data_IF_652957478126
#
_entry.id   IF_652957478126
#
_cell.length_a   1.000
_cell.length_b   1.000
_cell.length_c   1.000
_cell.angle_alpha   90.00
_cell.angle_beta   90.00
_cell.angle_gamma   90.00
#
_symmetry.space_group_name_H-M   'P 1'
#
loop_
_entity.id
_entity.type
_entity.pdbx_description
1 polymer ?
#
# COMPACT_ATOMS: atom_id res chain seq x y z
N UNK A 1 -7.02 -41.20 0.22
CA UNK A 1 -5.62 -41.67 0.60
C UNK A 1 -4.73 -40.24 0.67
N UNK A 2 -4.77 -39.86 1.71
CA UNK A 2 -4.15 -38.03 2.56
C UNK A 2 -2.96 -39.06 2.76
N UNK A 3 -1.86 -38.57 1.28
CA UNK A 3 -0.70 -38.94 1.33
C UNK A 3 0.09 -37.86 1.96
N UNK A 4 1.16 -38.13 2.96
CA UNK A 4 2.78 -38.00 3.24
C UNK A 4 2.18 -36.32 3.49
N UNK A 5 3.31 -36.31 4.77
CA UNK A 5 3.48 -34.61 5.30
C UNK A 5 3.92 -33.62 4.49
N UNK A 6 3.53 -33.26 3.30
CA UNK A 6 4.58 -32.16 2.93
C UNK A 6 3.96 -31.07 3.69
N UNK A 7 5.35 -30.80 4.10
CA UNK A 7 5.37 -29.90 5.10
C UNK A 7 6.49 -28.78 4.51
N UNK A 8 5.32 -27.89 3.39
CA UNK A 8 5.80 -27.09 2.56
C UNK A 8 5.04 -25.83 3.40
N UNK A 9 5.86 -25.05 3.99
CA UNK A 9 5.27 -23.84 4.72
C UNK A 9 4.88 -22.74 3.74
N UNK A 10 3.83 -22.89 3.56
CA UNK A 10 3.21 -21.75 2.26
C UNK A 10 2.92 -20.57 2.86
N UNK A 11 4.22 -19.62 2.03
CA UNK A 11 4.27 -18.21 2.35
C UNK A 11 3.64 -17.70 1.85
N UNK A 12 2.60 -17.06 2.21
CA UNK A 12 1.51 -16.15 1.58
C UNK A 12 2.38 -14.69 0.92
N UNK A 13 1.98 -14.25 -0.21
CA UNK A 13 2.36 -12.95 -0.73
C UNK A 13 1.57 -12.16 0.17
N UNK A 14 2.17 -10.60 0.33
CA UNK A 14 1.14 -9.66 0.96
C UNK A 14 -0.28 -9.95 0.57
N UNK A 15 -1.20 -10.12 1.78
CA UNK A 15 -2.66 -10.09 1.46
C UNK A 15 -3.04 -8.84 1.30
N UNK A 16 -3.92 -7.83 1.13
CA UNK A 16 -4.65 -6.29 0.49
C UNK A 16 -5.92 -7.10 1.11
N UNK A 17 -6.34 -5.84 2.09
CA UNK A 17 -7.68 -5.90 2.56
C UNK A 17 -8.43 -5.10 2.58
N UNK A 18 -9.59 -4.63 2.23
CA UNK A 18 -10.85 -3.76 1.82
C UNK A 18 -11.81 -3.72 2.91
N UNK A 19 -11.86 -2.48 3.63
CA UNK A 19 -13.66 -2.45 4.06
C UNK A 19 -13.88 -1.29 3.14
N UNK A 20 -15.00 -1.97 2.96
CA UNK A 20 -16.09 -0.72 1.82
C UNK A 20 -16.95 0.19 2.69
N UNK A 21 -16.33 0.90 3.43
CA UNK A 21 -16.86 2.15 3.88
C UNK A 21 -16.75 3.25 2.99
N UNK A 22 -17.85 4.59 3.31
CA UNK A 22 -17.69 5.36 2.42
C UNK A 22 -16.30 6.46 3.30
N UNK A 23 -15.32 7.07 2.92
CA UNK A 23 -14.54 6.49 1.85
C UNK A 23 -14.25 5.11 2.19
N UNK A 24 -13.68 4.21 0.75
CA UNK A 24 -13.22 3.16 1.29
C UNK A 24 -12.07 3.37 1.88
N UNK A 25 -11.86 1.65 2.53
CA UNK A 25 -10.06 1.92 3.86
C UNK A 25 -9.49 0.69 3.34
N UNK A 26 -8.48 0.52 3.03
CA UNK A 26 -7.82 -0.11 1.96
C UNK A 26 -6.21 -0.43 3.27
N UNK A 27 -6.00 -1.39 3.28
CA UNK A 27 -4.77 -1.67 3.62
C UNK A 27 -3.54 -3.33 3.41
N UNK A 28 -2.52 -2.87 2.87
CA UNK A 28 -1.52 -4.10 3.06
C UNK A 28 -0.31 -4.00 3.72
N UNK A 29 0.03 -5.42 4.11
CA UNK A 29 1.69 -5.64 4.66
C UNK A 29 1.60 -5.00 6.38
N UNK A 30 2.51 -4.72 7.14
CA UNK A 30 2.21 -4.20 8.10
C UNK A 30 1.83 -3.02 8.66
N UNK A 31 1.08 -2.84 9.71
CA UNK A 31 1.04 -1.56 10.38
C UNK A 31 1.93 -0.92 11.06
N UNK A 32 2.08 0.51 11.18
CA UNK A 32 3.45 1.11 11.99
C UNK A 32 3.58 0.16 13.71
N UNK A 33 2.39 0.09 14.31
CA UNK A 33 2.72 -0.23 15.58
C UNK A 33 3.50 -1.49 15.46
N UNK A 34 3.19 -2.85 14.63
CA UNK A 34 3.41 -4.11 13.95
C UNK A 34 4.74 -4.54 13.67
N UNK A 35 5.20 -2.96 12.64
CA UNK A 35 6.48 -2.75 12.21
C UNK A 35 7.30 -2.46 13.56
N UNK A 36 7.23 -1.88 14.48
CA UNK A 36 7.57 -1.66 15.64
C UNK A 36 8.14 -2.33 16.51
N UNK A 37 7.20 -3.17 16.74
CA UNK A 37 7.18 -4.56 17.73
C UNK A 37 8.16 -5.26 16.95
N UNK A 38 8.52 -5.42 15.78
CA UNK A 38 9.06 -6.46 15.01
C UNK A 38 10.59 -5.29 15.28
N UNK A 39 11.08 -4.38 15.38
CA UNK A 39 12.30 -3.91 15.80
C UNK A 39 12.60 -3.13 13.96
N UNK A 40 11.70 -3.52 13.01
CA UNK A 40 11.90 -2.30 11.74
C UNK A 40 12.43 -0.92 12.06
N UNK A 41 13.38 -0.88 11.13
CA UNK A 41 13.76 0.71 11.36
C UNK A 41 13.21 1.45 10.09
N UNK A 42 12.05 2.21 9.50
CA UNK A 42 11.56 2.84 8.79
C UNK A 42 10.98 3.84 8.81
N UNK A 43 10.71 4.74 7.24
CA UNK A 43 10.23 6.02 7.46
C UNK A 43 8.69 5.59 7.45
N UNK A 44 7.71 7.00 7.84
CA UNK A 44 6.28 6.91 7.26
C UNK A 44 6.12 8.08 6.42
N UNK A 45 5.49 7.86 5.10
CA UNK A 45 4.80 8.48 4.39
C UNK A 45 3.72 9.00 4.84
N UNK A 46 3.05 9.92 5.38
CA UNK A 46 2.04 10.18 5.77
C UNK A 46 1.18 11.68 4.81
N UNK A 47 0.32 11.72 4.13
CA UNK A 47 -0.35 12.82 3.95
C UNK A 47 -1.55 13.00 3.88
N UNK A 48 -2.44 13.90 4.10
CA UNK A 48 -4.33 14.05 3.62
C UNK A 48 -3.92 14.75 2.02
N UNK A 49 -4.81 13.86 1.56
CA UNK A 49 -4.85 13.86 0.10
C UNK A 49 -6.50 14.64 -0.50
N UNK A 50 -7.05 15.15 -0.01
CA UNK A 50 -8.37 15.59 0.20
C UNK A 50 -8.01 16.59 -1.25
N UNK A 51 -7.15 17.96 -0.88
CA UNK A 51 -6.61 18.63 -2.01
C UNK A 51 -5.82 18.37 -3.30
N UNK A 52 -5.42 16.88 -3.45
CA UNK A 52 -5.18 16.16 -4.71
C UNK A 52 -6.37 15.79 -5.79
N UNK A 53 -5.65 16.49 -7.26
CA UNK A 53 -6.60 16.48 -8.35
C UNK A 53 -7.76 15.27 -8.33
N UNK A 54 -7.43 14.15 -7.69
CA UNK A 54 -7.81 12.69 -7.63
C UNK A 54 -9.33 12.77 -6.90
N UNK A 55 -9.15 13.10 -5.83
CA UNK A 55 -9.74 13.38 -4.78
C UNK A 55 -10.87 14.60 -5.08
N UNK A 56 -10.23 15.74 -5.16
CA UNK A 56 -10.91 17.03 -5.88
C UNK A 56 -11.96 16.59 -7.39
N UNK A 57 -11.69 16.08 -7.87
CA UNK A 57 -12.49 15.43 -9.07
C UNK A 57 -13.82 14.60 -8.52
N UNK A 58 -13.75 14.11 -7.53
CA UNK A 58 -14.55 13.38 -6.86
C UNK A 58 -15.54 13.83 -5.64
N UNK A 59 -14.89 15.33 -5.19
CA UNK A 59 -15.51 15.68 -4.07
C UNK A 59 -15.19 15.28 -3.08
N UNK A 60 -14.28 14.44 -3.27
CA UNK A 60 -13.77 13.71 -1.68
C UNK A 60 -13.12 14.48 -0.84
N UNK A 61 -14.29 14.26 0.72
CA UNK A 61 -13.63 15.08 2.06
C UNK A 61 -12.51 14.51 2.38
N UNK A 62 -12.61 13.65 2.53
CA UNK A 62 -11.99 12.35 3.50
C UNK A 62 -11.28 11.39 2.15
N UNK A 63 -9.67 12.04 1.65
CA UNK A 63 -8.65 11.23 1.57
C UNK A 63 -7.71 11.19 2.40
N UNK A 64 -6.48 10.05 2.78
CA UNK A 64 -5.31 10.03 3.10
C UNK A 64 -4.53 8.73 2.78
N UNK A 65 -3.20 8.45 2.96
CA UNK A 65 -2.42 7.38 3.05
C UNK A 65 -1.57 7.61 4.10
N UNK A 66 -0.87 6.15 4.52
CA UNK A 66 0.54 5.96 5.38
C UNK A 66 0.86 4.82 4.29
N UNK A 67 2.21 5.48 4.30
CA UNK A 67 2.78 4.05 3.70
C UNK A 67 4.65 4.49 4.49
N UNK A 68 4.80 2.82 5.12
CA UNK A 68 6.06 2.39 5.40
C UNK A 68 6.64 2.18 4.58
N UNK A 69 8.09 2.71 4.49
CA UNK A 69 9.19 2.40 3.97
C UNK A 69 10.82 2.01 4.52
N UNK A 70 10.64 0.55 4.69
CA UNK A 70 12.33 0.16 5.26
C UNK A 70 13.60 0.99 4.69
N UNK A 71 14.21 1.44 6.28
CA UNK A 71 15.07 2.29 5.78
C UNK A 71 16.35 0.93 5.48
N UNK A 72 17.15 1.64 4.33
CA UNK A 72 18.35 1.04 4.08
C UNK A 72 17.72 0.27 3.01
N UNK A 73 17.06 -0.35 2.67
CA UNK A 73 16.93 -1.33 1.47
C UNK A 73 15.43 -0.80 0.72
N UNK A 74 14.91 0.06 1.33
CA UNK A 74 13.72 0.91 0.45
C UNK A 74 12.66 0.17 0.19
N UNK A 75 12.34 -0.65 0.87
CA UNK A 75 10.93 -1.61 0.61
C UNK A 75 10.09 -0.86 1.27
N UNK A 76 8.60 -1.43 0.62
CA UNK A 76 7.67 -1.23 1.48
C UNK A 76 7.07 -2.49 2.60
N UNK A 77 6.97 -1.65 3.23
CA UNK A 77 6.73 -2.60 4.66
C UNK A 77 5.31 -2.69 4.69
N UNK A 78 4.55 -1.85 4.41
CA UNK A 78 2.70 -1.72 4.87
C UNK A 78 2.42 -0.27 3.88
N UNK A 79 1.45 -0.48 3.33
CA UNK A 79 0.48 0.84 2.84
C UNK A 79 -1.06 0.60 3.00
N UNK A 80 -1.55 2.03 3.62
CA UNK A 80 -2.75 2.23 4.22
C UNK A 80 -3.53 3.39 3.75
N UNK A 81 -4.57 2.96 3.42
CA UNK A 81 -5.33 3.80 2.52
C UNK A 81 -6.48 4.40 2.39
N UNK A 82 -7.23 5.74 2.83
CA UNK A 82 -8.26 5.72 2.78
C UNK A 82 -9.07 6.51 1.39
N UNK A 83 -9.90 6.60 1.06
CA UNK A 83 -10.21 7.50 0.13
C UNK A 83 -11.05 6.77 -1.20
N UNK A 84 -11.46 7.50 -2.04
CA UNK A 84 -11.65 6.72 -3.23
C UNK A 84 -10.87 6.75 -4.10
N UNK A 85 -11.08 4.81 -4.46
CA UNK A 85 -10.09 4.08 -5.63
C UNK A 85 -9.14 3.93 -4.48
N UNK A 86 -9.16 3.67 -3.23
CA UNK A 86 -8.44 2.97 -2.49
C UNK A 86 -8.60 1.50 -2.59
N UNK A 87 -9.41 0.72 -2.98
CA UNK A 87 -9.70 -0.43 -3.36
C UNK A 87 -8.76 -1.22 -4.31
N UNK A 88 -8.19 -0.18 -5.43
CA UNK A 88 -7.64 -0.46 -6.45
C UNK A 88 -6.10 -0.40 -6.34
N UNK A 89 -5.78 0.82 -6.05
CA UNK A 89 -4.68 1.57 -5.27
C UNK A 89 -3.96 0.33 -4.64
N UNK A 90 -4.55 -0.07 -3.37
CA UNK A 90 -3.96 -1.24 -2.40
C UNK A 90 -3.34 -2.46 -3.65
N UNK A 91 -4.35 -2.87 -4.18
CA UNK A 91 -3.86 -4.14 -5.10
C UNK A 91 -2.36 -3.82 -5.88
N UNK A 92 -1.78 -2.46 -6.37
CA UNK A 92 -0.70 -2.15 -6.49
C UNK A 92 0.18 -2.14 -5.76
N UNK A 93 0.19 -1.82 -4.20
CA UNK A 93 0.59 -1.69 -3.37
C UNK A 93 1.04 -3.15 -3.24
N UNK A 94 0.04 -4.22 -2.81
CA UNK A 94 0.48 -5.63 -3.16
C UNK A 94 1.28 -6.18 -3.81
N UNK A 95 0.79 -6.05 -5.04
CA UNK A 95 1.63 -6.43 -6.55
C UNK A 95 3.41 -5.96 -6.49
N UNK A 96 3.57 -4.42 -5.94
CA UNK A 96 4.72 -3.48 -5.46
C UNK A 96 5.52 -4.88 -4.58
N UNK A 97 5.18 -5.04 -3.71
CA UNK A 97 5.21 -5.56 -2.28
C UNK A 97 5.72 -6.66 -2.71
N UNK A 98 5.03 -7.87 -3.78
CA UNK A 98 5.23 -9.21 -3.84
C UNK A 98 6.25 -9.38 -4.73
N UNK A 99 6.40 -8.17 -5.47
CA UNK A 99 7.43 -8.13 -6.77
C UNK A 99 8.77 -8.21 -6.38
N UNK A 100 8.70 -7.27 -5.05
CA UNK A 100 9.82 -6.69 -4.45
C UNK A 100 10.50 -5.35 -4.52
N UNK A 101 9.53 -4.86 -5.44
CA UNK A 101 9.72 -2.81 -5.85
C UNK A 101 10.12 -2.23 -4.48
N UNK A 102 11.39 -1.32 -4.97
CA UNK A 102 11.41 -0.59 -3.79
C UNK A 102 10.46 1.06 -3.78
N UNK A 103 10.61 1.80 -3.11
CA UNK A 103 9.92 3.16 -2.96
C UNK A 103 10.50 3.67 -4.54
N UNK A 104 12.11 4.05 -4.64
CA UNK A 104 12.60 4.44 -5.87
C UNK A 104 12.15 3.69 -7.34
N UNK A 105 11.74 2.75 -7.28
CA UNK A 105 11.39 1.69 -8.63
C UNK A 105 9.97 2.60 -8.10
N UNK A 106 8.95 2.08 -7.33
CA UNK A 106 7.31 2.65 -7.92
C UNK A 106 7.12 3.96 -8.38
N UNK A 107 8.39 5.32 -7.88
CA UNK A 107 8.15 6.62 -8.53
C UNK A 107 8.80 6.42 -9.62
N UNK A 108 9.86 5.75 -10.12
CA UNK A 108 10.25 5.73 -11.12
C UNK A 108 8.98 5.06 -13.01
N UNK A 109 8.27 4.48 -12.28
CA UNK A 109 7.12 3.79 -13.11
C UNK A 109 5.96 4.87 -13.33
N UNK A 110 6.13 4.92 -14.89
CA UNK A 110 5.29 5.77 -15.78
C UNK A 110 3.44 5.30 -15.83
N UNK A 111 3.20 6.22 -14.64
CA UNK A 111 1.39 5.91 -14.75
C UNK A 111 0.16 6.14 -15.68
N UNK A 112 -0.49 5.89 -16.09
CA UNK A 112 -1.55 6.89 -17.02
C UNK A 112 -2.22 7.92 -15.86
N UNK A 113 -1.93 8.79 -16.78
CA UNK A 113 -2.53 10.80 -16.21
C UNK A 113 -3.96 10.64 -16.72
N UNK A 114 -5.03 11.33 -16.12
CA UNK A 114 -4.90 11.18 -14.71
C UNK A 114 -5.57 10.40 -14.16
N UNK A 115 -4.88 9.15 -12.92
CA UNK A 115 -5.90 8.30 -12.86
C UNK A 115 -5.62 8.03 -10.92
N UNK A 116 -5.91 7.43 -10.17
CA UNK A 116 -5.93 6.65 -8.93
C UNK A 116 -4.54 5.87 -8.88
N UNK A 117 -3.99 5.56 -9.96
CA UNK A 117 -2.85 4.67 -9.66
C UNK A 117 -1.46 6.02 -9.69
N UNK A 118 -1.35 7.15 -11.07
CA UNK A 118 -0.71 7.86 -10.74
C UNK A 118 -0.10 8.31 -9.82
N UNK A 119 -1.79 8.41 -8.21
CA UNK A 119 -1.09 9.39 -7.42
C UNK A 119 -0.20 8.52 -6.91
N UNK A 120 0.05 6.95 -7.00
CA UNK A 120 1.11 6.16 -5.73
C UNK A 120 2.72 6.88 -5.74
N UNK A 121 3.43 7.31 -6.85
CA UNK A 121 4.21 7.48 -7.02
C UNK A 121 4.55 8.81 -6.31
N UNK A 122 3.79 9.47 -5.88
CA UNK A 122 3.83 10.47 -5.05
C UNK A 122 3.30 10.43 -3.21
N UNK A 123 3.11 8.54 -3.51
CA UNK A 123 2.65 8.55 -1.82
C UNK A 123 4.61 7.52 -1.21
N UNK A 124 5.15 7.46 -1.99
CA UNK A 124 6.17 6.61 -1.94
C UNK A 124 7.43 7.34 -1.37
#
# INVERSE_FOLDING_TARGET
MLAGKDEREVNYPPIPSVVFTLPQLASVGLSEAAARDKGLAFDTHFEKTAGWYSSLRVGARYSAYKILVENGTGHILGAHLIGPGAEEQINLFAMAMGAGLTANRIKGIIFAYPSYASDISSMV
#
